data_IF_332569963701
#
_entry.id   IF_332569963701
#
_cell.length_a   1.000
_cell.length_b   1.000
_cell.length_c   1.000
_cell.angle_alpha   90.00
_cell.angle_beta   90.00
_cell.angle_gamma   90.00
#
_symmetry.space_group_name_H-M   'P 1'
#
loop_
_entity.id
_entity.type
_entity.pdbx_description
1 polymer ?
#
# COMPACT_ATOMS: atom_id res chain seq x y z
N UNK A 1 6.05 3.31 17.67
CA UNK A 1 7.56 2.72 16.86
C UNK A 1 8.15 4.18 15.67
N UNK A 2 7.22 3.91 14.67
CA UNK A 2 7.81 4.81 13.44
C UNK A 2 8.18 6.12 13.69
N UNK A 3 7.30 6.68 14.42
CA UNK A 3 7.53 8.54 14.70
C UNK A 3 8.54 8.62 15.66
N UNK A 4 8.86 7.97 16.27
CA UNK A 4 10.13 7.81 17.06
C UNK A 4 11.65 7.45 16.45
N UNK A 5 11.52 6.94 15.26
CA UNK A 5 12.54 6.61 14.45
C UNK A 5 12.11 8.33 13.16
N UNK A 6 11.43 8.91 13.75
CA UNK A 6 11.51 10.34 12.69
C UNK A 6 10.70 10.74 11.66
N UNK A 7 9.93 9.21 11.18
CA UNK A 7 8.91 9.21 10.56
C UNK A 7 7.11 10.46 10.91
N UNK A 8 6.99 11.30 10.29
CA UNK A 8 5.99 12.29 10.50
C UNK A 8 4.68 11.00 10.49
N UNK A 9 3.73 11.17 11.16
CA UNK A 9 2.22 10.38 11.06
C UNK A 9 1.23 11.38 10.13
N UNK A 10 0.74 10.89 8.89
CA UNK A 10 0.37 11.30 8.20
C UNK A 10 -1.59 10.53 8.06
N UNK A 11 -2.45 11.36 7.87
CA UNK A 11 -3.25 10.98 7.77
C UNK A 11 -3.65 10.08 5.91
N UNK A 12 -4.28 9.08 5.71
CA UNK A 12 -4.50 8.61 4.37
C UNK A 12 -4.98 9.64 3.26
N UNK A 13 -4.40 9.68 2.19
CA UNK A 13 -5.04 10.29 1.37
C UNK A 13 -6.20 10.15 0.74
N UNK A 14 -7.20 10.48 0.41
CA UNK A 14 -8.74 11.13 0.20
C UNK A 14 -9.12 10.59 -0.80
N UNK A 15 -8.34 10.58 -1.71
CA UNK A 15 -8.38 9.47 -3.47
C UNK A 15 -8.11 8.30 -3.10
N UNK A 16 -8.82 7.20 -4.07
CA UNK A 16 -8.96 5.94 -4.48
C UNK A 16 -7.73 5.61 -5.16
N UNK A 17 -7.24 4.51 -4.46
CA UNK A 17 -5.70 4.64 -5.17
C UNK A 17 -5.92 2.63 -5.23
N UNK A 18 -4.86 1.81 -5.87
CA UNK A 18 -4.43 0.48 -5.92
C UNK A 18 -3.25 -0.09 -4.56
N UNK A 19 -2.55 1.36 -4.12
CA UNK A 19 -1.23 0.86 -3.20
C UNK A 19 -1.01 2.25 -2.66
N UNK A 20 -0.46 1.88 -1.38
CA UNK A 20 0.18 2.78 -0.74
C UNK A 20 1.21 3.84 -1.21
N UNK A 21 2.17 3.21 -2.33
CA UNK A 21 3.16 3.60 -3.02
C UNK A 21 2.41 4.59 -4.12
N UNK A 22 1.25 4.85 -4.19
CA UNK A 22 0.47 5.84 -5.21
C UNK A 22 0.24 6.99 -4.75
N UNK A 23 0.35 6.65 -3.22
CA UNK A 23 -0.12 8.06 -2.25
C UNK A 23 0.84 9.11 -2.94
N UNK A 24 0.31 10.30 -2.62
CA UNK A 24 1.14 12.04 -3.00
C UNK A 24 2.06 11.58 -1.75
N UNK A 25 1.92 11.13 -0.67
CA UNK A 25 3.40 11.10 0.06
C UNK A 25 4.15 10.49 0.11
N UNK A 26 3.68 9.04 -0.64
CA UNK A 26 4.82 8.16 -1.35
C UNK A 26 5.91 8.64 -2.48
N UNK A 27 5.07 8.66 -3.72
CA UNK A 27 5.41 8.77 -5.16
C UNK A 27 6.04 10.07 -5.51
N UNK A 28 5.14 11.26 -5.14
CA UNK A 28 5.89 12.48 -5.13
C UNK A 28 6.88 13.17 -4.60
N UNK A 29 6.63 12.54 -3.45
CA UNK A 29 7.77 12.92 -2.65
C UNK A 29 9.23 11.83 -2.29
N UNK A 30 9.16 10.66 -3.09
CA UNK A 30 10.17 10.00 -3.24
C UNK A 30 11.09 10.72 -4.24
N UNK A 31 10.45 11.47 -5.53
CA UNK A 31 11.43 12.05 -6.54
C UNK A 31 11.73 13.40 -5.84
N UNK A 32 13.02 13.93 -6.70
CA UNK A 32 13.73 14.76 -5.98
C UNK A 32 14.59 14.61 -4.52
N UNK A 33 15.47 15.34 -4.25
CA UNK A 33 16.73 15.20 -3.55
C UNK A 33 16.33 15.75 -2.31
N UNK A 34 15.11 16.13 -1.49
CA UNK A 34 14.53 16.75 -0.45
C UNK A 34 14.65 15.43 0.46
N UNK A 35 14.97 15.23 1.91
CA UNK A 35 14.76 14.17 2.61
C UNK A 35 13.14 14.12 3.01
N UNK A 36 12.70 12.85 3.38
CA UNK A 36 11.35 12.77 3.53
C UNK A 36 11.04 11.22 4.55
N UNK A 37 10.39 11.54 5.68
CA UNK A 37 10.02 10.40 6.41
C UNK A 37 8.72 10.65 6.95
N UNK A 38 7.98 9.51 6.42
CA UNK A 38 6.28 9.61 6.87
C UNK A 38 5.69 8.32 6.97
N UNK A 39 5.05 7.70 7.83
CA UNK A 39 4.21 6.66 7.79
C UNK A 39 2.68 6.71 8.07
N UNK A 40 1.89 6.10 7.58
CA UNK A 40 -0.02 6.39 7.41
C UNK A 40 -0.07 4.58 7.04
N UNK A 41 -1.43 4.64 7.42
CA UNK A 41 -2.38 3.58 7.37
C UNK A 41 -2.83 4.11 5.78
N UNK A 42 -2.80 3.64 4.55
CA UNK A 42 -3.76 4.08 3.49
C UNK A 42 -4.46 2.58 3.09
N UNK A 43 -5.90 2.63 2.77
CA UNK A 43 -6.84 1.87 2.41
C UNK A 43 -6.65 2.09 0.50
N UNK A 44 -6.20 0.37 0.24
CA UNK A 44 -5.83 0.07 -1.25
C UNK A 44 -6.87 -0.68 -1.86
N UNK A 45 -7.73 -0.03 -2.88
CA UNK A 45 -8.31 -0.54 -3.69
C UNK A 45 -8.25 -1.58 -4.79
N UNK A 46 -8.11 -2.89 -5.23
CA UNK A 46 -7.67 -3.57 -6.19
C UNK A 46 -8.93 -3.99 -6.57
N UNK A 47 -10.01 -3.65 -7.69
CA UNK A 47 -10.93 -4.46 -8.14
C UNK A 47 -10.70 -6.08 -8.48
N UNK A 48 -9.36 -5.64 -9.48
CA UNK A 48 -9.57 -7.69 -9.80
C UNK A 48 -9.26 -8.85 -8.65
N UNK A 49 -9.05 -7.88 -7.41
CA UNK A 49 -8.66 -8.86 -6.35
C UNK A 49 -9.93 -9.37 -5.54
N UNK A 50 -11.09 -8.87 -6.02
CA UNK A 50 -12.41 -9.02 -5.45
C UNK A 50 -12.97 -10.43 -5.27
N UNK A 51 -13.41 -10.92 -4.68
CA UNK A 51 -13.64 -12.58 -4.50
C UNK A 51 -15.38 -12.45 -3.81
N UNK A 52 -16.00 -11.57 -3.82
CA UNK A 52 -17.22 -11.92 -2.90
C UNK A 52 -17.49 -11.93 -1.30
N UNK A 53 -16.36 -11.66 -0.95
CA UNK A 53 -16.41 -12.31 0.27
C UNK A 53 -16.26 -13.68 1.05
N UNK A 54 -15.63 -14.17 -0.01
CA UNK A 54 -15.75 -15.44 0.28
C UNK A 54 -14.21 -16.25 0.39
N UNK A 55 -13.27 -14.98 0.01
CA UNK A 55 -11.97 -16.33 0.11
C UNK A 55 -11.27 -15.37 1.57
N UNK A 56 -10.80 -16.03 2.18
CA UNK A 56 -10.38 -15.67 3.75
C UNK A 56 -8.90 -14.60 4.10
N UNK A 57 -8.34 -14.28 2.62
CA UNK A 57 -7.17 -13.54 2.73
C UNK A 57 -7.23 -12.64 1.75
N UNK A 58 -8.10 -12.93 0.44
CA UNK A 58 -7.96 -12.04 -1.40
C UNK A 58 -9.24 -10.97 -1.18
N UNK A 59 -8.59 -9.68 -0.92
CA UNK A 59 -9.72 -8.76 -0.43
C UNK A 59 -9.52 -7.84 -1.30
N UNK A 60 -10.86 -7.59 -2.26
CA UNK A 60 -10.84 -6.11 -2.75
C UNK A 60 -10.59 -4.57 -2.37
N UNK A 61 -10.75 -4.61 -1.42
CA UNK A 61 -10.08 -3.35 -0.21
C UNK A 61 -9.09 -4.05 1.04
N UNK A 62 -8.02 -3.84 1.03
CA UNK A 62 -7.16 -3.99 2.49
C UNK A 62 -6.29 -2.57 2.63
N UNK A 63 -5.87 -2.73 3.86
CA UNK A 63 -5.08 -1.09 4.49
C UNK A 63 -3.74 -1.80 4.70
N UNK A 64 -3.06 -0.86 4.06
CA UNK A 64 -1.27 -0.91 4.01
C UNK A 64 -1.45 -0.01 5.02
N UNK A 65 -0.15 -0.30 6.01
CA UNK A 65 0.91 0.49 7.23
C UNK A 65 1.77 0.96 5.95
N UNK A 66 2.08 1.95 5.44
CA UNK A 66 3.12 2.55 4.55
C UNK A 66 4.06 3.46 5.77
N UNK A 67 5.26 3.18 4.98
CA UNK A 67 6.08 3.90 5.72
C UNK A 67 7.29 4.07 4.69
N UNK A 68 7.87 5.53 4.36
CA UNK A 68 8.36 5.97 3.41
C UNK A 68 10.06 6.49 3.90
N UNK A 69 11.16 6.41 3.74
CA UNK A 69 12.48 6.89 4.79
C UNK A 69 13.24 7.25 3.57
N UNK A 70 13.66 8.71 3.27
CA UNK A 70 14.20 9.35 2.41
C UNK A 70 15.52 10.14 2.76
N UNK A 71 16.87 10.30 2.58
CA UNK A 71 17.68 8.63 2.17
C UNK A 71 16.64 7.47 3.02
N UNK A 72 17.17 5.80 2.33
CA UNK A 72 17.17 5.06 2.96
C UNK A 72 18.25 4.99 4.30
N UNK A 73 17.79 4.65 5.78
CA UNK A 73 18.96 4.45 6.68
C UNK A 73 19.60 3.05 6.16
N UNK A 74 20.86 2.94 6.35
CA UNK A 74 21.49 1.64 6.41
C UNK A 74 21.31 0.07 7.12
N UNK A 75 20.27 0.83 8.53
CA UNK A 75 19.98 -0.07 9.22
C UNK A 75 18.47 -0.30 9.11
N UNK A 76 17.55 0.18 8.11
CA UNK A 76 16.35 -0.04 7.67
C UNK A 76 15.95 -1.51 8.18
N UNK A 77 16.76 -2.33 7.59
CA UNK A 77 16.16 -4.06 7.74
C UNK A 77 15.45 -3.97 9.41
N UNK A 78 16.85 -3.35 10.41
CA UNK A 78 16.99 -3.50 11.89
C UNK A 78 15.92 -2.76 11.95
N UNK A 79 15.26 -1.77 11.46
CA UNK A 79 14.18 -0.75 12.16
C UNK A 79 13.04 -1.52 11.83
N UNK A 80 12.51 -2.26 10.70
CA UNK A 80 11.89 -3.08 10.33
C UNK A 80 11.42 -4.22 11.29
N UNK A 81 12.98 -4.92 11.42
CA UNK A 81 12.31 -6.47 12.47
C UNK A 81 12.13 -6.01 13.76
N UNK A 82 12.63 -4.64 14.37
CA UNK A 82 12.15 -3.85 15.56
C UNK A 82 10.72 -3.55 15.51
N UNK A 83 10.23 -3.27 14.64
CA UNK A 83 8.53 -2.81 14.39
C UNK A 83 7.97 -4.00 14.92
N UNK A 84 8.57 -4.98 14.38
CA UNK A 84 7.63 -6.37 14.98
C UNK A 84 7.51 -6.78 16.39
N UNK A 85 8.57 -6.53 16.76
CA UNK A 85 8.79 -6.60 18.13
C UNK A 85 8.23 -6.11 18.97
N UNK A 86 7.70 -4.41 18.58
CA UNK A 86 6.82 -4.14 18.98
C UNK A 86 5.61 -4.27 18.78
N UNK A 87 5.31 -5.15 18.18
CA UNK A 87 3.94 -5.85 17.84
C UNK A 87 3.56 -6.75 18.40
N UNK A 88 4.87 -7.04 18.94
CA UNK A 88 4.88 -8.34 20.20
C UNK A 88 5.38 -9.77 18.76
N UNK A 89 5.85 -9.58 17.95
CA UNK A 89 6.11 -10.52 17.35
C UNK A 89 7.88 -10.52 17.60
N UNK A 90 7.87 -11.93 18.23
CA UNK A 90 9.49 -12.08 18.39
C UNK A 90 10.62 -12.68 16.83
N UNK A 91 11.41 -12.01 16.75
CA UNK A 91 11.88 -12.66 15.01
C UNK A 91 12.71 -13.96 15.37
N UNK A 92 12.94 -14.68 17.20
CA UNK A 92 13.85 -15.16 17.14
C UNK A 92 12.79 -16.22 17.40
N UNK A 93 11.38 -16.43 17.73
CA UNK A 93 10.26 -17.25 17.99
C UNK A 93 9.74 -17.72 16.47
N UNK A 94 9.97 -17.28 15.39
CA UNK A 94 9.04 -17.27 14.19
C UNK A 94 10.17 -17.28 13.08
N UNK A 95 9.85 -18.21 12.31
CA UNK A 95 10.34 -18.04 10.49
C UNK A 95 10.33 -16.86 9.91
N UNK A 96 10.68 -16.16 9.93
CA UNK A 96 11.08 -14.77 9.48
C UNK A 96 12.10 -14.62 8.24
N UNK A 97 11.49 -14.88 6.79
CA UNK A 97 12.08 -14.96 5.53
C UNK A 97 11.96 -13.49 4.58
N UNK A 98 12.89 -12.64 4.05
CA UNK A 98 13.35 -12.01 3.01
C UNK A 98 13.62 -12.62 1.70
N UNK A 99 12.41 -13.17 1.31
CA UNK A 99 12.67 -13.62 -0.20
C UNK A 99 12.61 -12.37 -1.24
N UNK A 100 13.86 -12.10 -1.90
CA UNK A 100 14.12 -11.41 -3.03
C UNK A 100 13.17 -11.73 -3.92
N UNK A 101 12.67 -9.94 -3.84
CA UNK A 101 12.16 -9.37 -5.00
C UNK A 101 12.26 -8.20 -6.07
N UNK A 102 12.40 -8.63 -7.24
CA UNK A 102 12.96 -7.86 -8.24
C UNK A 102 11.59 -6.44 -8.84
N UNK A 103 10.73 -5.70 -7.18
CA UNK A 103 9.50 -4.98 -7.43
C UNK A 103 9.33 -4.27 -8.51
N UNK A 104 8.53 -4.04 -9.59
CA UNK A 104 8.10 -3.55 -10.57
C UNK A 104 6.22 -2.67 -10.46
N UNK A 105 6.08 -1.58 -10.50
CA UNK A 105 4.82 -0.84 -11.26
C UNK A 105 4.87 0.08 -12.45
N UNK A 106 4.47 -0.95 -13.14
CA UNK A 106 5.04 -0.48 -14.74
C UNK A 106 3.82 0.94 -14.95
N UNK A 107 2.49 0.86 -14.28
CA UNK A 107 1.54 2.16 -14.77
C UNK A 107 2.44 3.33 -13.49
N UNK A 108 3.27 2.89 -12.98
CA UNK A 108 3.30 3.78 -12.44
C UNK A 108 5.03 4.71 -12.65
N UNK A 109 5.94 3.78 -13.80
CA UNK A 109 6.79 3.89 -14.40
C UNK A 109 7.96 3.86 -12.99
N UNK A 110 7.48 2.48 -12.42
CA UNK A 110 8.16 2.18 -10.68
C UNK A 110 9.03 1.03 -10.81
N UNK A 111 10.18 0.96 -10.57
CA UNK A 111 10.55 -0.18 -10.04
C UNK A 111 11.83 -0.14 -8.85
N UNK A 112 12.28 -1.35 -8.36
CA UNK A 112 13.01 -2.03 -7.32
C UNK A 112 13.41 -2.90 -6.86
N UNK A 113 14.66 -2.76 -6.05
CA UNK A 113 15.01 -4.34 -5.32
C UNK A 113 14.78 -4.21 -3.63
N UNK A 114 14.47 -5.22 -3.35
CA UNK A 114 14.07 -5.73 -2.03
C UNK A 114 13.35 -7.08 -1.77
N UNK A 115 12.63 -6.82 -0.67
CA UNK A 115 12.12 -8.34 -0.43
C UNK A 115 10.33 -8.18 -0.31
N UNK A 116 10.12 -9.36 -0.75
CA UNK A 116 8.57 -9.65 0.38
C UNK A 116 9.12 -10.39 1.90
N UNK A 117 8.60 -9.88 2.61
CA UNK A 117 8.71 -10.24 3.94
C UNK A 117 7.62 -11.43 4.37
N UNK A 118 7.78 -12.83 4.79
CA UNK A 118 7.19 -13.97 4.95
C UNK A 118 7.37 -14.11 6.34
N UNK A 119 6.49 -13.79 7.35
CA UNK A 119 6.35 -15.00 8.60
C UNK A 119 5.58 -15.82 8.63
N UNK A 120 6.23 -16.87 8.95
CA UNK A 120 5.54 -18.46 9.19
C UNK A 120 5.06 -19.07 8.14
N UNK A 121 5.75 -18.71 7.27
CA UNK A 121 4.81 -19.09 5.23
C UNK A 121 3.80 -17.81 4.76
N UNK A 122 3.58 -16.98 5.24
CA UNK A 122 2.58 -15.77 5.28
C UNK A 122 3.57 -14.64 4.22
N UNK A 123 3.15 -14.00 3.37
CA UNK A 123 3.93 -12.85 3.27
C UNK A 123 3.17 -11.79 4.00
N UNK A 124 3.53 -11.07 4.78
CA UNK A 124 2.91 -10.47 5.78
C UNK A 124 3.75 -8.48 5.58
N UNK A 125 5.05 -8.11 4.81
CA UNK A 125 5.10 -7.05 4.18
C UNK A 125 6.36 -7.23 2.69
N UNK A 126 5.65 -6.08 2.34
CA UNK A 126 6.53 -5.18 0.94
C UNK A 126 7.75 -4.75 1.35
N UNK A 127 9.10 -5.14 1.19
CA UNK A 127 9.91 -4.13 1.03
C UNK A 127 10.81 -3.55 0.11
N UNK A 128 10.87 -2.30 -0.51
CA UNK A 128 11.33 -1.69 -1.30
C UNK A 128 12.15 -0.82 -0.93
N UNK A 129 13.49 -1.18 -1.86
CA UNK A 129 14.83 0.14 -2.29
C UNK A 129 13.85 0.73 -3.90
N UNK A 130 13.59 2.17 -4.04
CA UNK A 130 13.45 2.50 -4.71
C UNK A 130 14.43 2.76 -5.77
N UNK A 131 14.71 2.19 -6.88
CA UNK A 131 15.48 2.69 -7.86
C UNK A 131 15.15 3.79 -8.93
N UNK A 132 13.67 3.39 -9.36
CA UNK A 132 12.81 4.91 -10.26
C UNK A 132 11.29 4.72 -9.89
N UNK A 133 11.74 5.92 -9.80
CA UNK A 133 10.01 6.21 -9.55
C UNK A 133 9.54 7.48 -10.59
N UNK A 134 8.21 7.02 -11.11
CA UNK A 134 7.79 7.74 -12.47
C UNK A 134 9.27 7.95 -13.37
N UNK A 135 9.75 7.19 -13.91
CA UNK A 135 10.96 7.12 -14.78
C UNK A 135 11.49 7.87 -14.72
N UNK A 136 12.05 8.43 -13.49
CA UNK A 136 13.26 9.15 -12.52
C UNK A 136 14.18 8.22 -12.35
N UNK A 137 15.47 7.92 -12.06
CA UNK A 137 16.46 7.31 -11.20
C UNK A 137 16.26 8.30 -9.99
N UNK A 138 16.29 7.35 -8.98
CA UNK A 138 16.38 7.86 -7.46
C UNK A 138 17.81 8.21 -6.98
N UNK A 139 17.70 9.55 -6.52
CA UNK A 139 18.82 9.90 -5.55
C UNK A 139 18.70 11.04 -5.14
N UNK A 140 18.77 10.94 -3.60
CA UNK A 140 19.05 9.28 -2.69
C UNK A 140 17.76 8.53 -3.37
N UNK A 141 18.18 7.08 -2.98
CA UNK A 141 17.56 5.95 -2.77
C UNK A 141 16.20 6.07 -1.42
N UNK A 142 15.31 6.01 -1.87
CA UNK A 142 14.35 6.21 -0.66
C UNK A 142 13.74 4.03 -0.24
N UNK A 143 13.79 4.08 0.72
CA UNK A 143 12.93 2.20 1.01
C UNK A 143 11.87 2.60 1.62
N UNK A 144 10.85 1.68 1.20
CA UNK A 144 9.06 1.57 0.95
C UNK A 144 9.54 0.46 2.08
N UNK A 145 8.29 0.44 2.74
CA UNK A 145 7.64 -0.86 3.66
C UNK A 145 6.61 -0.63 3.88
N UNK A 146 5.78 -1.47 3.20
CA UNK A 146 4.49 -1.55 3.36
C UNK A 146 4.14 -2.92 4.07
N UNK A 147 3.06 -2.65 4.88
CA UNK A 147 2.79 -3.69 5.90
C UNK A 147 1.43 -3.76 5.55
N UNK A 148 0.91 -5.28 5.50
CA UNK A 148 -0.24 -5.99 5.06
C UNK A 148 -1.16 -5.82 6.72
N UNK A 149 -1.95 -4.97 6.76
CA UNK A 149 -2.61 -5.35 7.98
C UNK A 149 -3.46 -6.26 8.27
N UNK A 150 -4.64 -6.43 7.89
CA UNK A 150 -5.20 -8.03 7.30
C UNK A 150 -4.50 -8.87 7.74
N UNK A 151 -3.24 -9.37 6.93
CA UNK A 151 -2.93 -10.55 7.87
C UNK A 151 -1.50 -10.37 8.43
N UNK A 152 -0.88 -9.27 9.08
CA UNK A 152 -0.92 -9.09 10.24
C UNK A 152 -1.19 -9.24 11.67
N UNK A 153 -3.18 -8.55 11.03
CA UNK A 153 -3.78 -8.71 12.52
C UNK A 153 -4.27 -9.99 12.50
N UNK A 154 -4.62 -10.79 11.52
CA UNK A 154 -4.94 -12.36 11.59
C UNK A 154 -3.74 -13.06 11.62
N UNK A 155 -2.78 -12.95 11.79
CA UNK A 155 -1.61 -13.36 12.43
C UNK A 155 -1.32 -13.66 14.14
N UNK A 156 -1.51 -12.27 14.59
CA UNK A 156 -1.30 -11.37 15.85
C UNK A 156 -2.72 -11.79 16.44
N UNK A 157 -4.08 -12.59 15.82
CA UNK A 157 -5.21 -12.52 16.73
C UNK A 157 -5.50 -14.36 16.95
N UNK A 158 -4.63 -14.83 15.93
CA UNK A 158 -4.86 -16.08 15.40
C UNK A 158 -5.96 -16.86 14.97
N UNK A 159 -6.26 -15.59 14.03
CA UNK A 159 -7.59 -16.26 12.95
C UNK A 159 -7.18 -16.47 11.63
N UNK A 160 -8.06 -17.32 11.24
CA UNK A 160 -7.77 -18.27 9.82
C UNK A 160 -8.50 -17.31 8.64
N UNK A 161 -9.12 -16.06 8.97
CA UNK A 161 -10.35 -15.31 8.22
C UNK A 161 -10.28 -14.25 8.17
N UNK A 162 -9.81 -13.46 7.38
CA UNK A 162 -9.95 -11.71 7.65
C UNK A 162 -10.99 -11.85 8.51
N UNK A 163 -12.15 -11.98 8.11
CA UNK A 163 -13.78 -11.24 8.86
C UNK A 163 -13.63 -11.40 10.07
N UNK A 164 -13.11 -12.38 10.52
CA UNK A 164 -13.44 -12.97 11.93
C UNK A 164 -12.50 -12.40 12.59
N UNK A 165 -11.17 -11.25 12.40
CA UNK A 165 -10.98 -10.31 13.04
C UNK A 165 -11.27 -9.75 13.54
N UNK A 166 -11.38 -9.61 15.03
CA UNK A 166 -11.61 -8.10 16.11
C UNK A 166 -11.30 -7.29 15.83
N UNK A 167 -12.32 -6.07 15.16
CA UNK A 167 -11.74 -4.94 14.96
C UNK A 167 -11.80 -3.86 16.05
N UNK A 168 -13.11 -4.16 17.08
CA UNK A 168 -12.99 -3.57 18.05
C UNK A 168 -14.53 -3.63 18.91
N UNK A 169 -14.04 -3.78 19.82
CA UNK A 169 -15.02 -4.56 21.00
C UNK A 169 -16.39 -5.22 20.79
N UNK A 170 -15.84 -6.55 20.37
CA UNK A 170 -17.12 -7.14 19.70
C UNK A 170 -17.31 -7.11 18.53
N UNK A 171 -17.12 -5.99 17.44
CA UNK A 171 -17.12 -5.78 16.38
C UNK A 171 -16.14 -6.47 15.29
N UNK A 172 -16.44 -7.53 14.40
CA UNK A 172 -15.85 -7.90 13.87
C UNK A 172 -15.51 -7.02 12.27
N UNK A 173 -14.12 -7.42 11.92
CA UNK A 173 -14.04 -6.82 10.24
C UNK A 173 -14.74 -7.35 9.06
N UNK A 174 -15.46 -8.58 9.48
CA UNK A 174 -16.37 -9.27 8.68
C UNK A 174 -17.38 -8.20 8.50
N UNK A 175 -18.51 -7.43 9.81
CA UNK A 175 -19.82 -6.88 9.88
C UNK A 175 -19.28 -5.29 8.75
N UNK A 176 -17.98 -5.14 8.91
CA UNK A 176 -18.16 -4.01 8.18
C UNK A 176 -17.92 -4.09 7.02
N UNK A 177 -16.57 -4.74 6.67
CA UNK A 177 -16.41 -5.19 5.32
C UNK A 177 -16.80 -6.52 4.08
N UNK A 178 -17.38 -7.38 4.60
CA UNK A 178 -17.51 -8.32 4.04
C UNK A 178 -18.91 -8.05 2.81
N UNK A 179 -19.92 -7.16 3.54
CA UNK A 179 -20.91 -6.97 2.20
C UNK A 179 -20.13 -5.52 1.41
N UNK A 180 -19.23 -4.68 1.56
CA UNK A 180 -19.25 -4.45 1.02
C UNK A 180 -18.10 -4.94 -0.22
N UNK A 181 -17.17 -5.93 0.36
CA UNK A 181 -16.83 -7.08 -0.59
C UNK A 181 -17.52 -7.61 -1.85
N UNK A 182 -18.80 -7.76 -1.38
CA UNK A 182 -19.64 -8.80 -2.19
C UNK A 182 -19.72 -8.02 -2.94
N UNK A 183 -20.45 -6.87 -2.86
CA UNK A 183 -21.19 -5.61 -3.40
C UNK A 183 -20.02 -4.65 -4.67
N UNK A 184 -19.16 -4.40 -4.14
CA UNK A 184 -17.75 -4.19 -5.25
C UNK A 184 -17.17 -5.06 -6.02
N UNK A 185 -17.64 -6.34 -5.63
CA UNK A 185 -17.07 -7.88 -6.68
C UNK A 185 -18.03 -7.81 -7.73
N UNK A 186 -19.43 -7.85 -7.39
CA UNK A 186 -20.24 -7.96 -8.37
C UNK A 186 -20.61 -6.50 -9.36
N UNK A 187 -20.12 -5.56 -8.57
CA UNK A 187 -19.80 -4.11 -9.55
C UNK A 187 -18.92 -4.34 -10.50
N UNK A 188 -17.51 -4.61 -9.87
CA UNK A 188 -16.59 -4.77 -11.09
C UNK A 188 -16.49 -5.70 -11.83
N UNK A 189 -17.16 -7.13 -11.71
CA UNK A 189 -17.04 -7.98 -12.47
C UNK A 189 -18.14 -8.36 -13.63
N UNK A 190 -19.79 -7.94 -13.11
CA UNK A 190 -21.11 -8.44 -13.42
C UNK A 190 -21.78 -6.82 -14.35
N UNK A 191 -21.84 -6.22 -13.48
CA UNK A 191 -22.71 -4.57 -13.65
C UNK A 191 -21.70 -3.41 -13.78
N UNK A 192 -20.75 -3.23 -14.02
CA UNK A 192 -19.77 -2.03 -14.56
C UNK A 192 -20.39 -1.65 -15.58
N UNK A 193 -20.46 -0.62 -15.94
CA UNK A 193 -20.67 0.83 -17.28
C UNK A 193 -19.05 0.77 -18.02
N UNK A 194 -19.06 -0.51 -18.73
CA UNK A 194 -17.89 -0.16 -19.56
C UNK A 194 -17.47 1.17 -19.75
N UNK A 195 -18.30 1.49 -20.92
CA UNK A 195 -18.81 2.68 -21.98
C UNK A 195 -18.12 3.93 -21.00
N UNK A 196 -19.39 3.90 -20.38
CA UNK A 196 -18.89 5.29 -19.53
C UNK A 196 -17.21 5.10 -18.30
N UNK A 197 -16.89 4.18 -17.73
CA UNK A 197 -15.77 3.67 -17.28
C UNK A 197 -14.27 4.52 -18.68
N UNK A 198 -14.90 4.15 -19.69
CA UNK A 198 -13.98 4.25 -20.89
C UNK A 198 -13.92 5.58 -21.14
N UNK A 199 -14.87 6.60 -20.91
CA UNK A 199 -15.19 7.68 -21.15
C UNK A 199 -14.47 8.37 -19.96
N UNK A 200 -14.93 8.32 -18.67
CA UNK A 200 -14.12 8.80 -17.76
C UNK A 200 -12.11 8.58 -17.85
N UNK A 201 -12.08 7.81 -18.26
CA UNK A 201 -10.42 7.65 -18.36
C UNK A 201 -9.81 8.74 -19.18
N UNK A 202 -10.64 8.06 -20.22
CA UNK A 202 -10.02 9.41 -21.26
C UNK A 202 -10.47 11.16 -21.29
N UNK A 203 -11.41 11.31 -20.27
CA UNK A 203 -11.56 12.77 -19.75
C UNK A 203 -10.32 12.75 -18.93
N UNK A 204 -10.18 12.42 -17.99
CA UNK A 204 -8.97 12.14 -16.63
C UNK A 204 -7.93 12.37 -17.07
N UNK A 205 -7.48 11.18 -18.12
CA UNK A 205 -6.15 11.75 -19.04
C UNK A 205 -5.94 12.82 -19.32
N UNK A 206 -6.76 13.50 -20.22
CA UNK A 206 -6.80 14.75 -21.04
C UNK A 206 -6.98 16.03 -20.15
N UNK A 207 -7.54 15.81 -18.67
CA UNK A 207 -7.46 16.99 -18.14
C UNK A 207 -5.89 16.96 -17.34
N UNK A 208 -5.63 15.50 -16.84
CA UNK A 208 -3.94 15.44 -15.99
C UNK A 208 -3.09 16.49 -17.11
N UNK A 209 -2.68 15.79 -17.89
CA UNK A 209 -2.10 16.80 -19.27
C UNK A 209 -2.61 17.86 -19.26
N UNK A 210 -3.96 18.58 -19.73
CA UNK A 210 -3.58 19.63 -19.60
C UNK A 210 -3.47 20.39 -18.52
N UNK A 211 -3.06 19.86 -17.13
CA UNK A 211 -2.95 20.89 -15.81
C UNK A 211 -1.31 20.39 -15.96
N UNK A 212 -0.60 19.91 -16.12
CA UNK A 212 0.68 19.28 -16.15
C UNK A 212 1.52 20.67 -17.27
N UNK A 213 0.62 20.89 -18.26
CA UNK A 213 1.41 22.10 -19.28
C UNK A 213 0.87 23.22 -18.55
N UNK A 214 0.45 23.36 -17.40
CA UNK A 214 0.64 24.34 -16.16
C UNK A 214 1.19 24.08 -15.28
N UNK A 215 2.12 23.32 -14.90
CA UNK A 215 2.84 23.13 -14.01
C UNK A 215 2.05 22.59 -12.62
N UNK A 216 0.63 22.43 -12.74
CA UNK A 216 0.16 22.00 -11.58
C UNK A 216 0.12 20.73 -11.25
N UNK A 217 1.08 20.21 -10.42
CA UNK A 217 1.43 18.86 -10.43
C UNK A 217 0.40 18.12 -9.62
N UNK A 218 0.06 18.56 -8.45
CA UNK A 218 -0.78 18.17 -7.62
C UNK A 218 -2.23 17.94 -8.33
N UNK A 219 -2.63 18.38 -8.84
CA UNK A 219 -4.52 18.51 -9.35
C UNK A 219 -4.14 17.39 -10.33
N UNK A 220 -3.37 17.35 -11.08
CA UNK A 220 -3.27 16.59 -12.44
C UNK A 220 -3.14 15.40 -11.40
N UNK A 221 -2.04 14.86 -10.52
CA UNK A 221 -2.13 13.87 -10.08
C UNK A 221 -3.06 13.24 -9.35
N UNK A 222 -4.12 13.70 -9.40
CA UNK A 222 -5.76 13.52 -8.61
C UNK A 222 -6.29 12.44 -9.63
N UNK A 223 -5.84 13.43 -10.79
CA UNK A 223 -7.04 13.09 -11.58
C UNK A 223 -6.54 11.87 -12.74
N UNK A 224 -4.96 11.57 -12.17
CA UNK A 224 -3.40 9.83 -12.27
C UNK A 224 -4.49 8.82 -11.97
N UNK A 225 -4.74 9.44 -10.40
CA UNK A 225 -4.84 8.45 -9.23
C UNK A 225 -6.64 8.18 -10.00
N UNK A 226 -7.89 8.70 -10.44
CA UNK A 226 -8.83 8.50 -10.65
C UNK A 226 -9.15 7.34 -11.94
#
# INVERSE_FOLDING_TARGET
>A
YWAAQGCMLMQAYDTEKGAGTMSPYTFLRAIGPEPWNAAYVEPSRRPADGRYGENPNRLYQHHQFQVIMKPSPENIQDLYLNSLKELGIDPLEHDIRFVEDNWENPSMGCAGVGWEVWLDGMEITQFTYFQIVGGLEMDPVASEITYGLERLSSYIQNVNSVFDLEWSDGVLYGDIFKEPEYEHSKYSFEVSDQEMLLTLFNDYEREAKRLLKQDLVHPAYDYILK
#
